data_IF_897507200841
#
_entry.id   IF_897507200841
#
_cell.length_a   1.000
_cell.length_b   1.000
_cell.length_c   1.000
_cell.angle_alpha   90.00
_cell.angle_beta   90.00
_cell.angle_gamma   90.00
#
_symmetry.space_group_name_H-M   'P 1'
#
loop_
_entity.id
_entity.type
_entity.pdbx_description
1 polymer ?
#
# COMPACT_ATOMS: atom_id res chain seq x y z
N UNK A 1 10.77 14.47 -0.18
CA UNK A 1 9.12 15.46 0.48
C UNK A 1 9.09 14.93 1.80
N UNK A 2 8.53 16.26 2.56
CA UNK A 2 8.20 15.38 3.68
C UNK A 2 6.72 15.97 4.01
N UNK A 3 6.17 15.24 4.77
CA UNK A 3 4.79 15.19 4.58
C UNK A 3 3.88 15.70 5.95
N UNK A 4 4.64 16.52 6.56
CA UNK A 4 4.20 16.75 7.88
C UNK A 4 3.30 18.01 8.11
N UNK A 5 3.21 18.67 7.09
CA UNK A 5 2.58 20.18 7.16
C UNK A 5 1.11 19.74 6.62
N UNK A 6 0.70 18.26 6.11
CA UNK A 6 -0.49 18.38 5.33
C UNK A 6 -0.94 17.44 7.08
N UNK A 7 -2.95 17.50 6.76
CA UNK A 7 -3.71 16.89 7.23
C UNK A 7 -3.38 15.54 7.32
N UNK A 8 -4.02 14.74 8.52
CA UNK A 8 -3.89 13.60 8.95
C UNK A 8 -4.29 12.51 7.81
N UNK A 9 -5.81 12.61 6.97
CA UNK A 9 -6.18 12.30 5.97
C UNK A 9 -6.97 13.42 4.74
N UNK A 10 -7.06 12.10 3.93
CA UNK A 10 -8.08 13.34 3.22
C UNK A 10 -8.75 11.91 2.50
N UNK A 11 -9.69 12.01 1.45
CA UNK A 11 -10.67 11.48 0.91
C UNK A 11 -9.90 11.39 -0.80
N UNK A 12 -9.99 10.54 -1.42
CA UNK A 12 -9.28 10.52 -2.71
C UNK A 12 -10.20 9.60 -3.95
N UNK A 13 -10.16 9.71 -4.89
CA UNK A 13 -10.85 8.47 -6.05
C UNK A 13 -11.88 9.14 -6.96
N UNK A 14 -12.05 8.60 -7.69
CA UNK A 14 -13.02 8.78 -8.69
C UNK A 14 -14.39 9.31 -7.60
N UNK A 15 -15.24 10.30 -7.97
CA UNK A 15 -16.48 11.03 -7.22
C UNK A 15 -17.77 10.03 -6.84
N UNK A 16 -17.58 8.85 -7.37
CA UNK A 16 -18.35 7.82 -7.10
C UNK A 16 -18.14 6.52 -6.00
N UNK A 17 -16.71 6.57 -5.82
CA UNK A 17 -15.59 5.84 -4.76
C UNK A 17 -15.15 6.58 -4.26
N UNK A 18 -15.02 6.97 -3.31
CA UNK A 18 -13.64 8.41 -2.30
C UNK A 18 -13.22 7.05 -1.01
N UNK A 19 -12.01 7.48 -1.28
CA UNK A 19 -11.01 6.46 -0.10
C UNK A 19 -10.05 6.97 0.86
N UNK A 20 -10.27 6.70 1.54
CA UNK A 20 -9.60 7.30 2.79
C UNK A 20 -7.96 7.44 2.57
N UNK A 21 -7.35 8.42 2.45
CA UNK A 21 -5.85 8.27 2.25
C UNK A 21 -5.27 8.77 3.31
N UNK A 22 -4.94 8.37 4.26
CA UNK A 22 -3.60 8.61 5.28
C UNK A 22 -2.56 9.24 4.86
N UNK A 23 -1.79 10.58 5.28
CA UNK A 23 -0.40 10.45 4.58
C UNK A 23 0.79 9.87 5.73
N UNK A 24 1.92 9.70 5.20
CA UNK A 24 2.51 9.17 5.53
C UNK A 24 3.71 10.38 6.48
N UNK A 25 2.88 10.68 7.39
CA UNK A 25 3.63 12.04 8.04
C UNK A 25 4.61 11.45 9.34
N UNK A 26 6.08 11.90 8.91
CA UNK A 26 7.26 11.74 9.57
C UNK A 26 7.79 10.58 8.69
N UNK A 27 7.64 10.41 7.90
CA UNK A 27 8.69 10.11 6.91
C UNK A 27 8.66 10.66 5.96
N UNK A 28 10.24 10.28 4.94
CA UNK A 28 11.24 10.98 3.91
C UNK A 28 10.61 9.84 2.62
N UNK A 29 10.24 10.38 1.09
CA UNK A 29 9.85 9.85 0.57
C UNK A 29 11.20 9.78 -0.86
N UNK A 30 11.12 8.85 -1.67
CA UNK A 30 11.44 8.67 -2.60
C UNK A 30 11.45 8.04 -3.75
N UNK A 31 10.71 8.89 -4.82
CA UNK A 31 10.01 8.28 -6.43
C UNK A 31 10.58 7.02 -6.99
N UNK A 32 10.06 6.41 -6.87
CA UNK A 32 10.46 4.99 -7.50
C UNK A 32 10.59 5.56 -9.27
N UNK A 33 11.30 4.72 -10.36
CA UNK A 33 11.04 4.46 -12.15
C UNK A 33 9.30 4.04 -12.49
N UNK A 34 8.75 5.13 -12.53
CA UNK A 34 7.22 4.15 -12.80
C UNK A 34 7.08 3.66 -14.60
N UNK A 35 7.95 3.92 -15.39
CA UNK A 35 8.20 3.78 -17.03
C UNK A 35 7.63 2.16 -17.04
N UNK A 36 8.64 0.98 -16.00
CA UNK A 36 8.13 -0.29 -16.17
C UNK A 36 6.54 -0.73 -16.26
N UNK A 37 5.51 0.26 -16.01
CA UNK A 37 3.99 0.03 -15.93
C UNK A 37 3.70 0.41 -17.54
N UNK A 38 4.34 1.04 -18.64
CA UNK A 38 3.79 1.69 -19.34
C UNK A 38 3.64 3.46 -19.78
N UNK A 39 3.25 3.89 -20.32
CA UNK A 39 3.18 5.29 -20.41
C UNK A 39 1.76 5.76 -19.95
N UNK A 40 0.72 5.17 -19.72
CA UNK A 40 -0.52 5.57 -19.59
C UNK A 40 0.28 5.88 -17.79
N UNK A 41 -0.59 6.81 -17.38
CA UNK A 41 -0.01 7.76 -16.35
C UNK A 41 -1.17 7.66 -15.69
N UNK A 42 -2.79 7.55 -15.95
CA UNK A 42 -4.46 7.78 -15.57
C UNK A 42 -4.18 7.45 -14.00
N UNK A 43 -3.40 6.27 -13.41
CA UNK A 43 -3.73 5.56 -12.51
C UNK A 43 -2.96 6.27 -11.27
N UNK A 44 -1.69 7.16 -11.55
CA UNK A 44 -0.88 7.85 -10.34
C UNK A 44 -1.61 9.51 -10.61
N UNK A 45 -2.86 10.18 -11.36
CA UNK A 45 -2.84 11.58 -11.44
C UNK A 45 -4.01 12.46 -10.70
N UNK A 46 -3.97 11.56 -9.45
CA UNK A 46 -4.35 12.55 -7.97
C UNK A 46 -6.04 13.34 -8.46
N UNK A 47 -6.68 13.01 -9.74
CA UNK A 47 -7.43 14.16 -9.91
C UNK A 47 -8.91 13.48 -9.87
N UNK A 48 -8.98 12.18 -9.30
CA UNK A 48 -9.94 11.48 -9.46
C UNK A 48 -11.07 11.06 -10.67
N UNK A 49 -9.82 10.59 -11.71
CA UNK A 49 -10.39 10.31 -12.63
C UNK A 49 -10.78 8.62 -12.34
N UNK A 50 -11.69 8.37 -13.09
CA UNK A 50 -12.10 6.57 -13.14
C UNK A 50 -10.89 5.85 -13.07
N UNK A 51 -10.09 5.81 -13.46
CA UNK A 51 -8.42 4.80 -13.91
C UNK A 51 -7.82 5.30 -12.42
N UNK A 52 -8.04 6.35 -11.39
CA UNK A 52 -7.48 6.63 -10.57
C UNK A 52 -7.02 5.31 -9.88
N UNK A 53 -5.90 5.03 -9.15
CA UNK A 53 -5.80 3.67 -8.32
C UNK A 53 -5.15 4.07 -6.90
N UNK A 54 -6.08 3.50 -5.65
CA UNK A 54 -6.03 3.45 -4.66
C UNK A 54 -4.50 3.68 -3.86
N UNK A 55 -4.68 4.97 -3.12
CA UNK A 55 -2.89 4.78 -2.49
C UNK A 55 -2.86 3.95 -1.30
N UNK A 56 -1.92 3.02 -1.22
CA UNK A 56 -1.65 2.26 0.04
C UNK A 56 -0.07 1.69 -0.03
N UNK A 57 -0.21 1.45 1.12
CA UNK A 57 1.42 1.14 2.08
C UNK A 57 1.62 -0.96 2.34
N UNK A 58 2.93 -0.53 2.31
CA UNK A 58 3.34 -2.38 2.48
C UNK A 58 4.02 -1.67 3.05
N UNK A 59 4.67 -2.67 4.42
CA UNK A 59 6.16 -2.81 4.99
C UNK A 59 6.36 -3.98 4.86
N UNK A 60 7.52 -3.53 4.78
CA UNK A 60 8.63 -4.95 4.45
C UNK A 60 10.02 -4.53 5.04
N UNK A 61 11.15 -5.52 4.87
CA UNK A 61 12.70 -5.58 5.01
C UNK A 61 13.45 -4.69 4.49
N UNK A 62 14.19 -4.20 4.86
CA UNK A 62 15.60 -3.67 4.05
C UNK A 62 15.94 -4.20 2.65
N UNK A 63 16.20 -5.46 3.15
CA UNK A 63 17.17 -6.32 1.94
C UNK A 63 15.90 -6.85 0.86
N UNK A 64 15.09 -6.78 1.62
CA UNK A 64 13.76 -7.20 0.14
C UNK A 64 13.24 -5.74 -0.70
N UNK A 65 13.72 -4.42 -0.68
CA UNK A 65 13.46 -3.46 -1.14
C UNK A 65 13.60 -3.24 -2.82
N UNK A 66 15.44 -3.35 -2.68
CA UNK A 66 15.99 -4.31 -4.00
C UNK A 66 15.41 -5.42 -4.86
N UNK A 67 14.51 -6.29 -4.71
CA UNK A 67 13.96 -7.39 -5.38
C UNK A 67 12.75 -6.85 -6.08
N UNK A 68 11.76 -6.22 -4.46
CA UNK A 68 10.71 -5.78 -4.84
C UNK A 68 10.57 -4.32 -6.09
N UNK A 69 11.59 -3.77 -5.98
CA UNK A 69 11.79 -2.61 -7.25
C UNK A 69 12.00 -3.48 -8.39
N UNK A 70 12.86 -3.96 -8.80
CA UNK A 70 13.40 -4.61 -9.69
C UNK A 70 11.85 -5.69 -10.39
N UNK A 71 11.03 -6.58 -9.58
CA UNK A 71 10.60 -7.63 -9.61
C UNK A 71 8.91 -7.58 -9.36
N UNK A 72 8.74 -6.16 -8.87
CA UNK A 72 7.30 -5.89 -8.36
C UNK A 72 7.05 -7.03 -6.91
N UNK A 73 6.04 -6.30 -6.13
CA UNK A 73 5.79 -6.97 -5.01
C UNK A 73 4.91 -8.83 -5.27
N UNK A 74 5.09 -9.49 -4.49
CA UNK A 74 5.02 -10.51 -4.76
C UNK A 74 4.30 -11.25 -3.66
N UNK A 75 2.57 -12.12 -4.04
CA UNK A 75 2.23 -13.11 -2.83
C UNK A 75 3.27 -13.78 -1.71
N UNK A 76 2.81 -13.07 -0.37
CA UNK A 76 3.48 -13.61 0.94
C UNK A 76 3.16 -15.21 1.13
N UNK A 77 4.00 -15.47 2.44
CA UNK A 77 3.28 -16.88 2.80
C UNK A 77 2.21 -16.81 3.89
N UNK A 78 2.36 -15.65 4.85
CA UNK A 78 1.55 -14.99 5.31
C UNK A 78 0.04 -14.36 5.85
N UNK A 79 -0.91 -15.71 5.38
CA UNK A 79 -2.09 -15.28 4.96
C UNK A 79 -3.24 -15.46 5.62
N UNK A 80 -3.44 -14.70 6.96
CA UNK A 80 -3.90 -14.88 7.93
C UNK A 80 -4.97 -15.16 7.74
N UNK A 81 -6.17 -14.27 6.70
CA UNK A 81 -7.33 -13.60 6.48
C UNK A 81 -7.79 -14.49 5.21
N UNK A 82 -7.03 -15.68 4.46
CA UNK A 82 -7.18 -16.15 3.43
C UNK A 82 -8.64 -16.91 3.25
N UNK A 83 -9.14 -17.14 4.15
CA UNK A 83 -10.56 -17.99 4.51
C UNK A 83 -11.44 -17.58 4.87
N UNK A 84 -11.24 -16.05 5.07
CA UNK A 84 -12.43 -15.04 5.37
C UNK A 84 -13.13 -14.98 3.79
N UNK A 85 -14.29 -14.05 3.63
CA UNK A 85 -15.06 -13.69 2.94
C UNK A 85 -14.99 -11.85 2.89
N UNK A 86 -15.30 -11.65 1.60
CA UNK A 86 -15.50 -10.16 1.22
C UNK A 86 -16.33 -9.73 0.15
N UNK A 87 -17.10 -8.60 0.11
CA UNK A 87 -17.85 -8.54 -0.93
C UNK A 87 -16.84 -7.92 -1.81
N UNK A 88 -16.91 -7.95 -3.21
CA UNK A 88 -16.26 -7.55 -4.24
C UNK A 88 -17.11 -6.27 -4.93
N UNK A 89 -16.25 -5.40 -6.01
CA UNK A 89 -16.67 -4.29 -6.72
C UNK A 89 -17.80 -4.75 -7.14
N UNK A 90 -18.16 -5.99 -7.31
CA UNK A 90 -19.73 -6.43 -8.16
C UNK A 90 -20.48 -6.84 -7.56
N UNK A 91 -20.23 -6.56 -6.04
CA UNK A 91 -21.31 -6.80 -5.05
C UNK A 91 -21.44 -8.63 -4.59
N UNK A 92 -20.39 -9.33 -5.36
CA UNK A 92 -20.33 -10.73 -4.91
C UNK A 92 -19.56 -11.22 -4.02
N UNK A 93 -19.89 -12.02 -3.20
CA UNK A 93 -19.51 -13.09 -1.91
C UNK A 93 -18.33 -13.68 -2.52
N UNK A 94 -16.96 -13.52 -1.84
CA UNK A 94 -15.94 -13.83 -2.52
C UNK A 94 -15.10 -14.36 -1.25
N UNK A 95 -14.04 -15.51 -1.42
CA UNK A 95 -13.30 -15.43 -0.59
C UNK A 95 -11.79 -14.47 -0.71
N UNK A 96 -11.38 -14.13 0.12
CA UNK A 96 -10.27 -12.96 0.10
C UNK A 96 -8.82 -13.82 -0.54
N UNK A 97 -8.86 -14.83 -0.11
CA UNK A 97 -7.56 -16.01 -0.86
C UNK A 97 -6.15 -15.28 0.24
N UNK A 98 -5.07 -15.98 -0.72
CA UNK A 98 -3.98 -15.81 -0.95
C UNK A 98 -3.30 -14.40 -1.39
N UNK A 99 -2.38 -13.67 -0.73
CA UNK A 99 -1.92 -12.13 -1.61
C UNK A 99 -1.33 -11.14 -1.06
N UNK A 100 -0.86 -10.21 -1.59
CA UNK A 100 -0.29 -8.99 -1.39
C UNK A 100 -0.93 -8.31 -0.24
N UNK A 101 -0.43 -8.40 0.98
CA UNK A 101 -1.21 -7.31 2.54
C UNK A 101 -0.88 -6.05 2.00
N UNK A 102 -1.85 -4.98 2.40
CA UNK A 102 -1.73 -3.85 2.62
C UNK A 102 -2.22 -2.64 3.78
N UNK A 103 -2.16 -1.52 3.97
CA UNK A 103 -2.95 -0.61 4.95
C UNK A 103 -2.87 0.70 4.09
N UNK A 104 -4.20 0.77 4.58
CA UNK A 104 -4.23 2.91 4.43
C UNK A 104 -3.83 3.14 5.08
N UNK A 105 -2.99 3.11 6.14
CA UNK A 105 -2.19 3.84 7.40
C UNK A 105 -0.51 2.88 7.10
N UNK A 106 -0.05 3.97 6.84
CA UNK A 106 1.71 3.04 6.91
C UNK A 106 2.15 2.88 8.26
N UNK A 107 0.94 3.94 9.55
CA UNK A 107 1.55 3.38 11.12
C UNK A 107 0.88 1.88 11.12
N UNK A 108 0.29 0.66 10.95
CA UNK A 108 -0.05 -0.20 10.79
C UNK A 108 1.06 -1.57 10.38
N UNK A 109 1.76 -0.78 9.23
CA UNK A 109 2.94 -1.46 8.93
C UNK A 109 4.11 -1.55 10.02
N UNK A 110 4.30 -0.01 10.83
CA UNK A 110 5.20 -0.16 11.94
C UNK A 110 4.78 -0.60 12.45
N UNK A 111 3.61 -0.46 13.54
CA UNK A 111 2.91 -0.64 14.79
C UNK A 111 2.67 -2.66 14.86
N UNK A 112 2.49 -2.97 13.38
CA UNK A 112 2.38 -4.60 13.67
C UNK A 112 3.43 -5.22 13.76
N UNK A 113 4.84 -4.80 12.89
CA UNK A 113 5.96 -5.34 13.09
C UNK A 113 5.68 -5.82 11.57
N UNK A 114 5.80 -5.25 10.40
CA UNK A 114 5.40 -5.53 9.13
C UNK A 114 6.74 -4.45 8.23
N UNK A 115 7.23 -3.75 9.11
CA UNK A 115 8.76 -2.79 8.44
C UNK A 115 9.51 -2.95 9.68
N UNK A 116 10.53 -4.01 9.68
CA UNK A 116 11.49 -3.93 10.56
C UNK A 116 12.00 -2.68 10.93
N UNK A 117 12.91 -2.16 11.75
CA UNK A 117 13.74 -1.40 11.81
C UNK A 117 15.49 -1.73 11.47
N UNK A 118 16.01 -1.57 10.85
CA UNK A 118 17.50 -1.44 10.59
C UNK A 118 18.35 -0.77 10.96
N UNK A 119 19.12 -0.83 11.73
CA UNK A 119 20.08 0.22 12.59
C UNK A 119 21.08 0.95 11.51
N UNK A 120 20.82 1.74 11.16
CA UNK A 120 22.36 2.64 10.29
C UNK A 120 22.91 3.63 11.17
N UNK A 121 24.14 3.54 11.45
CA UNK A 121 25.38 4.47 11.99
C UNK A 121 24.36 4.40 14.03
N UNK A 122 23.66 5.40 14.37
CA UNK A 122 22.91 5.64 15.33
C UNK A 122 21.86 6.00 15.55
N UNK A 123 20.94 5.81 14.63
CA UNK A 123 19.61 5.84 14.06
C UNK A 123 18.60 4.63 13.52
N UNK A 124 17.70 4.64 13.46
CA UNK A 124 16.94 3.77 13.39
C UNK A 124 16.20 4.10 12.22
N UNK A 125 15.68 3.15 11.23
CA UNK A 125 15.26 3.39 9.78
C UNK A 125 14.04 2.39 9.52
N UNK A 126 12.89 2.00 8.95
CA UNK A 126 11.96 0.97 8.48
C UNK A 126 11.45 1.70 7.41
N UNK A 127 11.37 0.59 6.26
CA UNK A 127 11.09 0.77 4.94
C UNK A 127 9.95 0.54 4.37
N UNK A 128 8.80 1.21 4.19
CA UNK A 128 7.84 1.44 3.21
C UNK A 128 7.65 1.30 2.17
N UNK A 129 6.98 0.83 0.85
CA UNK A 129 6.47 0.88 -0.15
C UNK A 129 5.18 1.74 -0.23
N UNK A 130 5.47 2.28 -0.95
CA UNK A 130 3.82 3.41 -0.89
C UNK A 130 3.33 2.96 -2.14
N UNK A 131 2.77 2.14 -2.66
CA UNK A 131 2.05 1.62 -3.82
C UNK A 131 0.78 2.27 -4.59
N UNK A 132 0.39 2.48 -5.75
CA UNK A 132 -1.24 2.26 -6.30
C UNK A 132 -1.89 1.32 -6.20
N UNK A 133 -2.81 0.54 -6.12
CA UNK A 133 -3.35 -0.37 -5.93
C UNK A 133 -4.43 -0.31 -6.82
N UNK A 134 -5.26 -1.11 -7.68
CA UNK A 134 -6.06 -1.28 -8.69
C UNK A 134 -7.10 -1.58 -7.59
N UNK A 135 -8.13 -0.24 -7.31
CA UNK A 135 -9.53 -0.17 -6.45
C UNK A 135 -10.66 -1.82 -6.98
N UNK A 136 -10.38 -1.85 -7.94
CA UNK A 136 -11.21 -3.07 -9.00
C UNK A 136 -10.94 -4.64 -8.05
N UNK A 137 -10.06 -4.94 -7.49
CA UNK A 137 -8.91 -5.96 -6.70
C UNK A 137 -8.52 -6.12 -5.59
N UNK A 138 -9.30 -4.92 -4.93
CA UNK A 138 -8.59 -4.95 -3.35
C UNK A 138 -10.00 -5.90 -2.81
N UNK A 139 -9.72 -6.82 -1.36
CA UNK A 139 -10.72 -7.72 -0.88
C UNK A 139 -9.43 -7.48 0.54
N UNK A 140 -11.36 -6.98 1.36
CA UNK A 140 -11.41 -6.97 2.45
C UNK A 140 -12.34 -7.17 3.44
N UNK A 141 -11.80 -8.52 4.19
CA UNK A 141 -13.21 -8.68 4.70
C UNK A 141 -13.42 -7.95 6.25
N UNK A 142 -14.72 -8.27 6.88
CA UNK A 142 -15.23 -7.03 7.92
C UNK A 142 -13.92 -7.25 9.12
N UNK A 143 -13.59 -8.64 9.22
CA UNK A 143 -12.12 -8.51 10.33
C UNK A 143 -11.14 -7.51 9.69
N UNK A 144 -10.61 -7.74 8.35
CA UNK A 144 -9.63 -6.60 8.42
C UNK A 144 -10.10 -4.80 8.26
N UNK A 145 -11.46 -4.85 7.89
CA UNK A 145 -11.70 -3.40 8.47
C UNK A 145 -11.48 -2.59 9.88
N UNK A 146 -11.62 -3.34 10.75
CA UNK A 146 -11.56 -3.09 12.26
C UNK A 146 -9.49 -2.93 12.72
N UNK A 147 -8.89 -3.76 11.83
CA UNK A 147 -7.34 -3.62 11.36
C UNK A 147 -6.72 -2.76 10.58
N UNK A 148 -7.52 -2.20 9.50
CA UNK A 148 -7.24 -1.23 8.68
C UNK A 148 -6.32 -2.01 7.35
N UNK A 149 -6.24 -3.43 7.19
CA UNK A 149 -5.68 -4.57 6.40
C UNK A 149 -6.50 -4.84 4.95
N UNK A 150 -5.70 -4.85 4.04
CA UNK A 150 -6.54 -5.19 2.11
C UNK A 150 -5.26 -6.27 1.93
N UNK A 151 -6.13 -7.22 0.82
CA UNK A 151 -5.45 -8.11 0.07
C UNK A 151 -5.22 -7.54 -1.33
N UNK A 152 -4.53 -7.97 -2.34
CA UNK A 152 -4.65 -8.13 -3.50
C UNK A 152 -3.51 -9.61 -3.81
N UNK A 153 -4.48 -10.33 -4.66
CA UNK A 153 -4.19 -11.08 -5.19
C UNK A 153 -3.45 -11.57 -6.66
N UNK A 154 -2.87 -10.68 -6.99
CA UNK A 154 -2.13 -10.39 -8.10
C UNK A 154 -0.96 -9.37 -8.60
N UNK A 155 0.02 -9.37 -8.84
CA UNK A 155 1.14 -7.97 -8.53
C UNK A 155 0.94 -7.54 -9.49
N UNK A 156 0.05 -7.80 -11.05
CA UNK A 156 -0.28 -6.72 -12.21
C UNK A 156 -1.54 -5.49 -11.15
N UNK A 157 -1.59 -5.96 -10.03
CA UNK A 157 -2.69 -5.16 -9.84
C UNK A 157 -2.52 -4.24 -8.43
N UNK A 158 -0.83 -4.07 -8.73
CA UNK A 158 -0.29 -3.19 -7.93
C UNK A 158 1.38 -2.45 -8.19
N UNK A 159 1.26 -1.47 -8.19
CA UNK A 159 2.67 -0.39 -8.62
C UNK A 159 2.86 0.31 -7.59
N UNK A 160 3.79 -0.20 -6.75
CA UNK A 160 5.20 1.08 -6.50
C UNK A 160 5.76 1.41 -6.75
N UNK A 161 5.39 3.29 -6.38
CA UNK A 161 5.65 4.13 -7.07
C UNK A 161 6.65 4.74 -5.90
N UNK A 162 6.71 4.80 -4.65
CA UNK A 162 7.70 5.63 -3.64
C UNK A 162 7.90 4.59 -2.54
N UNK A 163 9.16 4.53 -2.16
CA UNK A 163 10.05 4.41 -1.29
C UNK A 163 9.97 5.39 0.03
N UNK A 164 9.52 5.09 1.33
CA UNK A 164 8.94 5.58 2.63
C UNK A 164 10.44 5.29 3.37
N UNK A 165 10.71 6.49 3.83
CA UNK A 165 11.80 5.98 5.00
C UNK A 165 11.26 6.63 6.52
N UNK A 166 11.03 5.92 7.71
CA UNK A 166 10.73 5.95 8.39
C UNK A 166 12.16 6.28 9.81
N UNK A 167 12.26 7.28 10.53
CA UNK A 167 13.45 6.85 11.25
C UNK A 167 12.51 6.98 13.09
N UNK A 168 13.14 5.78 13.39
CA UNK A 168 12.22 5.55 15.14
C UNK A 168 12.83 7.00 16.14
N UNK A 169 11.75 7.87 16.11
CA UNK A 169 12.45 8.46 17.44
C UNK A 169 12.70 8.10 18.67
#
# INVERSE_FOLDING_TARGET
MKWDSFQEKEERGPPEYRYDYYFPRGCYGFGLNIKKYGDNEDWLLMNGNANEWRIMYHGTKQHCVSSIVKNNLKTGQRNHYSDDFCVDEFKNQVKVRNGIYFSNNFNVCINDGYADYTQVCNKKFAVILMSRVNPRKIRQSERMKSVHYFVVNDSKDVRPYRILIHEKK
#
